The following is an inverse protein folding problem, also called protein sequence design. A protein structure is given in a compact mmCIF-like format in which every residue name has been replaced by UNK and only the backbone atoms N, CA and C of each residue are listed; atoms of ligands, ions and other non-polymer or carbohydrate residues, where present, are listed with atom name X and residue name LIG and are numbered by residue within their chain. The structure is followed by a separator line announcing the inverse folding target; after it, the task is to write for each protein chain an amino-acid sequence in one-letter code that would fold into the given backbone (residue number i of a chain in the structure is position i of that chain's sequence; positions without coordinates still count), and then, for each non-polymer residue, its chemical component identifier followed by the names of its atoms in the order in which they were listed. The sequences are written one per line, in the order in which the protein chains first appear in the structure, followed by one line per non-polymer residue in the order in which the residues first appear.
data_IF_185318542937
#
_entry.id   IF_185318542937
#
_cell.length_a   1.000
_cell.length_b   1.000
_cell.length_c   1.000
_cell.angle_alpha   90.00
_cell.angle_beta   90.00
_cell.angle_gamma   90.00
#
_symmetry.space_group_name_H-M   'P 1'
#
loop_
_entity.id
_entity.type
_entity.pdbx_description
1 polymer ?
#
# COMPACT_ATOMS: atom_id res chain seq x y z
N UNK A 1 11.15 18.37 13.44
CA UNK A 1 12.30 17.80 13.61
C UNK A 1 12.52 17.31 11.97
N UNK A 2 14.09 17.53 11.40
CA UNK A 2 14.13 16.97 9.91
C UNK A 2 15.49 15.72 10.36
N UNK A 3 15.28 14.78 10.43
CA UNK A 3 15.92 13.58 10.45
C UNK A 3 16.91 13.57 9.06
N UNK A 4 17.94 13.11 8.96
CA UNK A 4 18.76 12.73 7.92
C UNK A 4 19.86 11.66 8.05
N UNK A 5 20.24 10.87 7.21
CA UNK A 5 20.99 9.66 7.63
C UNK A 5 23.06 10.69 8.04
N UNK A 6 23.37 9.88 8.95
CA UNK A 6 24.72 10.34 9.50
C UNK A 6 25.64 11.01 8.79
N UNK A 7 25.82 9.67 7.76
CA UNK A 7 27.14 10.26 6.61
C UNK A 7 26.34 11.21 5.58
N UNK A 8 25.33 11.49 5.36
CA UNK A 8 24.59 13.01 4.28
C UNK A 8 24.99 14.53 4.81
N UNK A 9 26.17 14.92 4.48
CA UNK A 9 26.41 16.33 4.59
C UNK A 9 25.45 17.57 4.06
N UNK A 10 25.10 17.01 2.76
CA UNK A 10 24.60 17.89 1.62
C UNK A 10 23.10 18.94 2.26
N UNK A 11 22.57 18.34 3.63
CA UNK A 11 20.96 19.02 4.11
C UNK A 11 21.25 19.65 5.48
N UNK A 12 21.62 20.28 5.69
CA UNK A 12 21.76 21.54 6.83
C UNK A 12 20.96 22.03 7.22
N UNK A 13 19.68 22.02 6.90
CA UNK A 13 18.44 21.98 7.41
C UNK A 13 17.16 22.45 6.42
N UNK A 14 15.89 23.32 6.41
CA UNK A 14 15.09 23.30 5.84
C UNK A 14 14.89 24.01 4.54
N UNK A 15 15.91 24.50 3.90
CA UNK A 15 16.18 24.91 2.93
C UNK A 15 16.88 24.14 1.96
N UNK A 16 17.64 23.32 2.58
CA UNK A 16 18.51 22.84 1.90
C UNK A 16 17.85 21.48 1.23
N UNK A 17 16.34 21.20 1.66
CA UNK A 17 15.10 19.99 0.98
C UNK A 17 14.63 20.44 -0.32
N UNK A 18 15.06 21.81 -1.00
CA UNK A 18 14.85 21.78 -2.70
C UNK A 18 15.20 21.03 -3.06
N UNK A 19 13.92 20.21 -3.99
CA UNK A 19 14.38 19.15 -4.78
C UNK A 19 14.89 17.88 -4.26
N UNK A 20 14.47 17.80 -3.35
CA UNK A 20 14.97 16.32 -2.67
C UNK A 20 13.41 15.45 -2.36
N UNK A 21 13.85 14.25 -2.10
CA UNK A 21 12.85 13.00 -1.38
C UNK A 21 13.11 13.14 -0.18
N UNK A 22 11.77 13.68 0.22
CA UNK A 22 11.41 13.47 1.82
C UNK A 22 10.31 12.10 2.20
N UNK A 23 10.60 11.98 3.56
CA UNK A 23 9.51 10.93 3.97
C UNK A 23 8.90 12.17 4.97
N UNK A 24 7.35 12.12 4.84
CA UNK A 24 6.72 12.39 5.92
C UNK A 24 5.77 11.62 6.70
N UNK A 25 4.83 11.87 7.69
CA UNK A 25 3.97 11.63 8.60
C UNK A 25 2.35 11.55 8.01
N UNK A 26 1.64 11.39 7.68
CA UNK A 26 0.19 11.72 6.88
C UNK A 26 -0.62 12.51 8.50
N UNK A 27 -1.10 13.96 7.39
CA UNK A 27 -1.86 14.73 8.47
C UNK A 27 -1.19 15.21 9.74
N UNK A 28 0.03 15.23 9.59
CA UNK A 28 1.43 16.31 10.63
C UNK A 28 1.11 17.40 10.23
N UNK A 29 1.56 18.38 10.55
CA UNK A 29 2.07 19.92 10.44
C UNK A 29 3.53 20.34 9.64
N UNK A 30 4.18 18.78 10.44
CA UNK A 30 5.66 18.12 9.48
C UNK A 30 5.11 18.49 7.91
N UNK A 31 3.97 17.32 7.61
CA UNK A 31 3.74 16.75 5.99
C UNK A 31 3.12 18.40 5.24
N UNK A 32 2.18 18.82 6.15
CA UNK A 32 1.80 20.57 5.45
C UNK A 32 3.07 21.06 5.15
N UNK A 33 3.85 21.27 6.26
CA UNK A 33 5.28 22.44 5.97
C UNK A 33 6.41 21.88 5.10
N UNK A 34 6.09 20.30 4.85
CA UNK A 34 6.91 19.76 3.45
C UNK A 34 6.29 20.16 2.02
N UNK A 35 4.78 20.48 1.85
CA UNK A 35 4.56 21.02 0.91
C UNK A 35 4.57 22.80 0.45
N UNK A 36 5.27 23.19 1.03
CA UNK A 36 5.51 24.54 1.01
C UNK A 36 7.27 24.71 0.02
N UNK A 37 8.01 23.51 0.15
CA UNK A 37 9.21 23.51 -0.31
C UNK A 37 9.08 23.26 -2.09
N UNK A 38 9.78 23.83 -2.72
CA UNK A 38 10.20 24.39 -3.88
C UNK A 38 10.73 22.51 -4.47
N UNK A 39 10.25 22.03 -5.42
CA UNK A 39 10.35 21.23 -6.48
C UNK A 39 10.59 19.97 -5.18
N UNK A 40 10.01 19.98 -4.31
CA UNK A 40 10.50 18.67 -2.95
C UNK A 40 9.60 17.07 -3.54
N UNK A 41 10.08 16.29 -3.49
CA UNK A 41 9.42 14.95 -3.82
C UNK A 41 9.00 14.35 -2.44
N UNK A 42 7.66 14.65 -2.15
CA UNK A 42 6.92 14.07 -0.34
C UNK A 42 6.30 12.28 -0.75
N UNK A 43 7.13 11.80 -0.13
CA UNK A 43 6.85 10.33 0.06
C UNK A 43 5.78 10.01 1.77
N UNK A 44 4.27 10.50 1.58
CA UNK A 44 3.45 10.19 2.77
C UNK A 44 3.54 8.59 3.38
N UNK A 45 3.78 8.18 4.90
CA UNK A 45 3.37 7.31 5.45
C UNK A 45 2.62 7.57 6.39
N UNK A 46 1.34 6.09 6.60
CA UNK A 46 1.11 6.49 8.00
C UNK A 46 1.59 6.24 9.54
N UNK A 47 2.82 6.37 9.46
CA UNK A 47 3.24 6.17 11.00
C UNK A 47 4.86 6.55 10.71
N UNK A 48 5.46 7.33 12.11
CA UNK A 48 7.07 7.69 11.57
C UNK A 48 8.09 6.42 11.70
N UNK A 49 7.34 5.90 12.18
CA UNK A 49 8.40 4.73 12.15
C UNK A 49 8.75 4.02 10.83
N UNK A 50 7.58 4.03 9.82
CA UNK A 50 7.97 3.47 8.61
C UNK A 50 8.45 4.51 7.98
N UNK A 51 8.20 6.10 7.83
CA UNK A 51 9.25 7.01 7.66
C UNK A 51 10.49 6.87 7.55
N UNK A 52 10.92 6.86 8.37
CA UNK A 52 12.35 6.58 9.30
C UNK A 52 13.32 5.43 8.75
N UNK A 53 12.12 4.40 8.63
CA UNK A 53 12.99 3.06 7.89
C UNK A 53 13.29 3.23 6.63
N UNK A 54 12.56 4.15 5.73
CA UNK A 54 12.68 4.80 4.37
C UNK A 54 13.73 5.71 4.27
N UNK A 55 14.37 6.64 5.67
CA UNK A 55 15.30 7.26 5.55
C UNK A 55 16.62 6.28 5.48
N UNK A 56 16.34 5.15 6.29
CA UNK A 56 17.71 4.07 6.55
C UNK A 56 17.99 3.29 5.39
N UNK A 57 17.19 2.80 4.60
CA UNK A 57 16.71 2.00 3.50
C UNK A 57 17.42 2.71 2.52
N UNK A 58 17.89 4.22 2.58
CA UNK A 58 18.19 5.37 1.26
C UNK A 58 17.61 5.66 0.32
N UNK A 59 15.85 5.27 0.56
CA UNK A 59 14.50 5.67 -0.63
C UNK A 59 14.42 7.42 -0.20
N UNK A 60 14.35 8.02 0.83
CA UNK A 60 14.70 9.21 0.68
C UNK A 60 15.86 9.96 1.60
N UNK A 61 16.03 11.17 1.09
CA UNK A 61 17.34 12.06 1.47
C UNK A 61 16.69 12.52 3.07
N UNK A 62 15.27 12.20 3.78
CA UNK A 62 15.24 13.21 4.91
C UNK A 62 14.00 12.52 5.16
N UNK A 63 13.81 12.83 6.49
CA UNK A 63 12.53 12.61 7.17
C UNK A 63 11.94 14.10 7.51
N UNK A 64 11.09 14.52 7.18
CA UNK A 64 10.22 15.86 8.41
C UNK A 64 9.06 14.98 9.30
N UNK A 65 9.17 14.79 10.86
CA UNK A 65 8.36 14.67 11.53
C UNK A 65 8.61 14.94 13.32
N UNK A 66 7.76 14.62 13.92
CA UNK A 66 7.63 15.56 15.62
C UNK A 66 9.06 15.08 16.17
N UNK A 67 9.91 16.08 16.89
CA UNK A 67 10.97 15.65 17.24
C UNK A 67 10.79 14.49 17.82
N UNK A 68 9.87 14.92 19.27
CA UNK A 68 10.17 13.95 20.57
C UNK A 68 9.63 12.16 20.10
N UNK A 69 8.92 12.12 19.14
CA UNK A 69 8.98 10.73 17.90
C UNK A 69 10.25 10.63 17.40
N UNK A 70 10.76 11.23 16.89
CA UNK A 70 11.80 10.86 16.33
C UNK A 70 13.21 10.67 17.40
N UNK A 71 13.26 11.46 17.89
CA UNK A 71 14.29 11.13 19.18
C UNK A 71 14.18 9.73 19.66
N UNK A 72 12.72 9.21 20.07
CA UNK A 72 12.69 8.28 20.86
C UNK A 72 12.71 7.12 20.11
N UNK A 73 12.62 7.09 18.33
CA UNK A 73 12.76 6.17 17.32
C UNK A 73 14.34 6.21 17.56
N UNK A 74 14.89 6.95 17.39
CA UNK A 74 16.37 6.98 17.38
C UNK A 74 17.35 6.17 18.87
N UNK A 75 16.45 6.37 19.65
CA UNK A 75 17.25 5.79 21.27
C UNK A 75 16.77 4.66 21.27
N UNK A 76 15.92 4.36 21.20
CA UNK A 76 14.89 3.39 21.08
C UNK A 76 14.77 1.57 20.28
N UNK A 77 14.82 2.06 19.18
CA UNK A 77 14.25 2.23 17.99
C UNK A 77 15.56 1.13 17.32
N UNK A 78 17.00 0.91 17.96
CA UNK A 78 17.71 0.09 16.60
C UNK A 78 18.31 0.82 15.59
N UNK A 79 17.60 2.16 15.11
CA UNK A 79 17.70 2.77 14.28
C UNK A 79 19.19 3.59 13.96
N UNK A 80 20.06 3.01 13.78
CA UNK A 80 21.39 3.37 13.49
C UNK A 80 21.84 4.55 12.42
N UNK A 81 22.57 5.42 12.23
CA UNK A 81 23.03 5.88 11.31
C UNK A 81 22.10 7.02 10.62
N UNK A 82 20.76 7.55 11.72
CA UNK A 82 20.21 8.70 11.63
C UNK A 82 20.81 10.17 12.55
N UNK A 83 20.90 11.05 12.17
CA UNK A 83 20.82 12.13 13.16
C UNK A 83 19.97 13.28 12.81
N UNK A 84 19.46 13.82 13.50
CA UNK A 84 18.52 15.42 13.55
C UNK A 84 19.74 16.59 12.81
N UNK A 85 19.20 17.10 11.93
CA UNK A 85 20.21 18.47 11.57
C UNK A 85 19.55 20.10 11.78
N UNK A 86 18.03 19.71 11.85
CA UNK A 86 17.12 21.13 12.74
C UNK A 86 15.73 19.88 13.10
N UNK A 87 15.14 21.10 14.54
CA UNK A 87 14.28 21.31 14.87
C UNK A 87 13.36 21.89 14.17
N UNK A 88 12.58 21.26 13.46
CA UNK A 88 11.20 22.03 12.42
C UNK A 88 11.02 23.10 13.60
N UNK A 89 10.34 24.00 13.99
CA UNK A 89 9.69 24.85 14.45
C UNK A 89 8.27 24.70 13.91
N UNK A 90 7.59 24.03 13.48
CA UNK A 90 6.21 24.29 13.44
C UNK A 90 6.00 24.39 14.90
N UNK A 91 5.14 25.61 15.76
CA UNK A 91 4.66 26.10 16.63
C UNK A 91 3.64 24.61 16.87
N UNK A 92 4.21 24.12 17.16
CA UNK A 92 3.00 22.63 18.08
C UNK A 92 3.21 22.54 19.11
N UNK A 93 1.91 22.76 19.79
CA UNK A 93 1.34 22.57 21.28
C UNK A 93 0.54 21.85 21.41
N UNK A 94 1.33 20.51 22.17
CA UNK A 94 0.61 19.26 22.67
C UNK A 94 -0.50 19.65 23.47
N UNK A 95 -1.98 19.13 23.58
CA UNK A 95 -2.93 19.52 24.24
C UNK A 95 -3.69 18.24 24.58
N UNK A 96 -4.52 18.21 25.47
CA UNK A 96 -5.49 16.81 26.16
C UNK A 96 -6.73 17.61 25.66
N UNK A 97 -7.71 16.49 24.75
CA UNK A 97 -9.01 17.23 24.57
C UNK A 97 -9.94 16.17 25.25
N UNK A 98 -10.56 17.24 25.76
CA UNK A 98 -11.80 16.59 26.24
C UNK A 98 -13.28 17.35 25.31
N UNK A 99 -14.09 16.05 25.68
CA UNK A 99 -15.53 16.80 25.57
C UNK A 99 -15.93 18.34 25.31
N UNK A 100 -16.89 18.83 24.61
CA UNK A 100 -17.34 20.39 25.06
C UNK A 100 -17.59 20.00 26.57
N UNK A 101 -17.37 21.24 27.12
CA UNK A 101 -17.89 21.35 28.56
C UNK A 101 -17.52 20.24 29.67
N UNK A 102 -16.48 18.93 29.68
CA UNK A 102 -15.91 18.37 30.32
C UNK A 102 -15.64 19.09 31.61
N UNK A 103 -16.32 18.40 32.74
CA UNK A 103 -15.59 18.60 33.67
C UNK A 103 -14.49 18.10 34.52
N UNK A 104 -13.86 17.34 33.85
CA UNK A 104 -12.39 17.50 33.79
C UNK A 104 -11.89 18.12 33.09
N UNK A 105 -11.82 19.36 32.38
CA UNK A 105 -11.14 20.21 31.92
C UNK A 105 -10.07 20.95 32.61
N UNK A 106 -10.94 20.93 33.84
CA UNK A 106 -10.36 22.22 35.42
C UNK A 106 -9.35 21.61 35.95
N UNK A 107 -9.75 20.05 35.99
CA UNK A 107 -8.58 19.08 36.82
C UNK A 107 -7.59 18.56 36.20
N UNK A 108 -7.22 18.58 34.74
CA UNK A 108 -6.64 17.90 33.97
C UNK A 108 -5.52 19.54 33.89
N UNK A 109 -6.05 20.86 33.83
CA UNK A 109 -5.55 21.76 33.56
C UNK A 109 -4.57 21.93 35.00
N UNK A 110 -5.08 21.57 36.26
CA UNK A 110 -4.90 22.03 37.23
C UNK A 110 -3.51 20.83 37.27
N UNK A 111 -3.27 19.58 37.17
CA UNK A 111 -2.95 18.78 37.19
C UNK A 111 -1.39 19.48 36.40
N UNK A 112 -1.31 19.49 35.19
CA UNK A 112 -0.40 19.88 34.15
C UNK A 112 -0.01 21.08 34.81
N UNK A 113 -0.29 22.14 35.52
CA UNK A 113 0.33 23.64 35.81
C UNK A 113 0.61 22.67 36.74
N UNK A 114 0.47 21.63 38.10
CA UNK A 114 1.61 21.12 39.41
C UNK A 114 2.20 20.54 39.05
N UNK A 115 2.41 19.38 37.63
CA UNK A 115 3.95 19.10 37.13
C UNK A 115 4.58 20.08 36.33
N UNK A 116 4.31 21.35 35.88
CA UNK A 116 5.40 22.05 35.17
C UNK A 116 5.68 22.54 36.33
N UNK A 117 5.38 23.19 37.17
CA UNK A 117 5.88 24.15 38.51
C UNK A 117 6.89 23.24 39.34
N UNK A 118 6.42 21.70 39.26
CA UNK A 118 7.21 21.51 40.50
C UNK A 118 8.59 20.60 39.90
N UNK A 119 8.31 20.80 38.30
CA UNK A 119 9.87 20.07 37.46
C UNK A 119 9.70 18.84 37.52
N UNK A 120 8.86 18.16 37.55
CA UNK A 120 8.12 16.83 37.47
C UNK A 120 8.69 16.55 35.66
N UNK A 121 7.96 17.68 34.76
CA UNK A 121 7.82 17.65 33.53
C UNK A 121 9.40 17.56 32.73
N UNK A 122 9.92 18.36 33.22
CA UNK A 122 11.58 18.28 32.93
C UNK A 122 12.30 17.22 33.17
N UNK A 123 12.36 16.65 34.08
CA UNK A 123 12.76 15.73 34.67
C UNK A 123 12.25 14.16 33.63
N UNK A 124 10.67 13.99 33.68
CA UNK A 124 10.19 13.27 32.45
C UNK A 124 11.31 13.40 31.31
N UNK A 125 10.99 14.55 30.47
CA UNK A 125 11.48 15.33 29.70
C UNK A 125 12.96 14.82 29.62
N UNK A 126 13.89 14.89 30.31
CA UNK A 126 15.46 15.03 30.45
C UNK A 126 15.36 13.02 30.19
N UNK A 127 14.78 12.68 31.11
CA UNK A 127 14.88 10.85 31.50
C UNK A 127 15.07 10.26 29.95
N UNK A 128 13.12 10.46 29.21
CA UNK A 128 13.34 9.88 27.92
C UNK A 128 13.96 10.38 26.93
N UNK A 129 14.19 11.82 26.72
CA UNK A 129 14.31 12.37 25.82
C UNK A 129 16.08 12.93 25.49
N UNK A 130 16.53 12.54 26.57
CA UNK A 130 18.04 13.62 26.98
C UNK A 130 18.16 14.74 26.45
N UNK A 131 16.93 15.64 26.95
CA UNK A 131 17.47 17.25 25.94
C UNK A 131 16.53 17.76 27.48
N UNK A 132 16.41 19.55 26.81
CA UNK A 132 16.07 19.83 27.91
C UNK A 132 14.06 20.36 27.12
N UNK A 133 13.00 20.76 27.94
CA UNK A 133 11.89 21.02 26.78
C UNK A 133 12.02 22.18 26.54
N UNK A 134 11.10 22.82 25.46
CA UNK A 134 10.98 24.07 24.64
C UNK A 134 10.02 24.62 25.82
N UNK A 135 10.28 25.70 25.59
CA UNK A 135 9.13 27.17 26.42
C UNK A 135 7.78 26.93 25.76
N UNK A 136 6.95 26.83 26.88
CA UNK A 136 5.57 27.05 26.48
C UNK A 136 5.08 27.96 26.58
N UNK A 137 4.29 28.46 25.55
CA UNK A 137 3.58 30.04 25.15
C UNK A 137 2.72 29.82 26.48
N UNK A 138 2.20 31.74 27.18
CA UNK A 138 1.66 31.71 27.65
C UNK A 138 0.51 31.97 27.68
N UNK A 139 -0.27 31.84 26.39
CA UNK A 139 -1.80 31.93 25.68
C UNK A 139 -1.58 30.44 24.93
N UNK A 140 -2.84 29.78 24.67
CA UNK A 140 -3.09 28.96 23.71
C UNK A 140 -2.83 30.32 22.64
N UNK A 141 -2.44 29.81 21.14
CA UNK A 141 -1.95 30.59 20.21
C UNK A 141 -3.67 29.99 19.28
N UNK A 142 -4.48 28.79 19.75
CA UNK A 142 -5.42 28.64 18.80
C UNK A 142 -6.93 29.39 19.80
N UNK A 143 -7.73 30.51 18.91
CA UNK A 143 -8.42 31.37 18.90
C UNK A 143 -10.14 30.44 19.10
N UNK A 144 -10.85 30.55 19.39
CA UNK A 144 -12.09 29.79 19.67
C UNK A 144 -12.89 29.86 18.48
N UNK A 145 -12.25 28.62 17.47
CA UNK A 145 -12.67 28.48 15.98
C UNK A 145 -14.05 27.73 16.39
N UNK A 146 -15.43 28.23 15.91
CA UNK A 146 -16.48 28.23 16.19
C UNK A 146 -17.16 27.79 14.85
N UNK A 147 -17.02 26.11 14.50
CA UNK A 147 -17.75 25.70 13.35
C UNK A 147 -19.17 25.97 13.27
N UNK A 148 -19.89 26.75 12.55
CA UNK A 148 -21.05 26.98 12.50
C UNK A 148 -21.78 25.74 11.27
N UNK A 149 -22.46 24.82 11.94
CA UNK A 149 -22.80 23.69 10.88
C UNK A 149 -23.87 23.39 10.19
N UNK A 150 -23.23 23.82 8.94
CA UNK A 150 -24.03 23.80 7.48
C UNK A 150 -24.61 22.25 7.19
N UNK A 151 -26.00 22.21 6.85
CA UNK A 151 -26.69 20.83 6.46
C UNK A 151 -25.77 19.82 6.09
N UNK A 152 -25.96 18.42 6.96
CA UNK A 152 -24.56 17.54 6.35
C UNK A 152 -24.82 16.88 5.31
N UNK A 153 -26.01 16.74 4.12
CA UNK A 153 -26.19 15.91 3.10
C UNK A 153 -25.47 16.85 1.85
N UNK A 154 -26.17 18.00 1.05
CA UNK A 154 -25.61 19.10 0.41
C UNK A 154 -24.34 18.88 0.51
N UNK A 155 -23.42 19.32 1.86
CA UNK A 155 -22.17 19.30 2.01
C UNK A 155 -21.44 17.87 1.58
N UNK A 156 -22.47 16.51 1.44
CA UNK A 156 -21.42 15.39 1.22
C UNK A 156 -21.36 15.14 -0.03
N UNK A 157 -22.23 15.62 -1.06
CA UNK A 157 -21.75 15.55 -2.28
C UNK A 157 -20.93 16.36 -2.99
N UNK A 158 -20.91 17.73 -2.43
CA UNK A 158 -20.18 18.73 -3.12
C UNK A 158 -18.31 18.13 -2.71
N UNK A 159 -18.05 17.37 -1.80
CA UNK A 159 -16.96 17.48 -1.02
C UNK A 159 -16.72 15.86 -1.99
N UNK A 160 -17.40 14.91 -2.43
CA UNK A 160 -17.07 14.05 -3.02
C UNK A 160 -16.87 14.50 -4.34
N UNK A 161 -17.75 15.56 -5.06
CA UNK A 161 -17.16 15.74 -6.50
C UNK A 161 -16.58 16.69 -6.72
N UNK A 162 -15.86 17.27 -5.56
CA UNK A 162 -14.75 18.04 -5.20
C UNK A 162 -12.70 16.95 -5.80
N UNK A 163 -13.13 15.77 -5.13
CA UNK A 163 -12.58 14.40 -4.66
C UNK A 163 -12.30 13.86 -5.98
N UNK A 164 -13.31 13.83 -6.31
CA UNK A 164 -13.58 12.97 -8.00
C UNK A 164 -12.07 13.18 -8.87
N UNK A 165 -11.53 14.01 -9.41
CA UNK A 165 -10.84 13.76 -9.95
C UNK A 165 -9.54 13.49 -9.56
N UNK A 166 -8.93 13.92 -8.14
CA UNK A 166 -7.78 12.95 -7.70
C UNK A 166 -8.00 11.68 -7.47
N UNK A 167 -9.55 11.20 -6.91
CA UNK A 167 -9.69 9.97 -6.78
C UNK A 167 -9.70 9.01 -8.17
N UNK A 168 -9.70 10.08 -9.28
CA UNK A 168 -9.89 9.30 -10.98
C UNK A 168 -8.10 8.88 -11.31
N UNK A 169 -7.36 10.22 -10.64
CA UNK A 169 -5.68 9.59 -10.74
C UNK A 169 -5.46 8.64 -10.18
N UNK A 170 -5.72 8.06 -8.50
CA UNK A 170 -5.56 7.23 -7.74
C UNK A 170 -6.41 5.82 -8.82
N UNK A 171 -7.32 5.79 -9.65
CA UNK A 171 -7.99 4.60 -10.14
C UNK A 171 -7.15 4.43 -11.25
N UNK A 172 -6.40 5.16 -11.84
CA UNK A 172 -5.51 4.87 -13.04
C UNK A 172 -4.16 3.71 -12.53
N UNK A 173 -3.27 4.49 -11.58
CA UNK A 173 -2.65 3.77 -10.57
C UNK A 173 -2.78 2.53 -10.23
N UNK A 174 -4.12 2.26 -10.15
CA UNK A 174 -4.82 0.69 -9.41
C UNK A 174 -4.82 0.05 -10.66
N UNK A 175 -5.57 0.79 -11.97
CA UNK A 175 -5.26 0.05 -12.98
C UNK A 175 -3.79 -0.53 -13.81
N UNK A 176 -3.10 0.65 -13.10
CA UNK A 176 -1.86 0.46 -14.14
C UNK A 176 -0.79 -1.00 -13.19
N UNK A 177 -1.26 -0.82 -11.64
CA UNK A 177 -1.04 -1.79 -10.76
C UNK A 177 -1.44 -2.93 -11.54
N UNK A 178 -2.82 -3.47 -11.13
CA UNK A 178 -3.44 -4.63 -11.62
C UNK A 178 -3.04 -5.02 -13.41
N UNK A 179 -3.34 -4.05 -14.18
CA UNK A 179 -2.68 -4.73 -15.10
C UNK A 179 -1.07 -5.42 -15.53
N UNK A 180 -0.06 -4.73 -15.19
CA UNK A 180 1.28 -5.03 -14.91
C UNK A 180 1.32 -6.37 -14.00
N UNK A 181 0.48 -6.55 -12.94
CA UNK A 181 0.37 -7.51 -11.57
C UNK A 181 0.09 -8.50 -12.33
N UNK A 182 -1.35 -8.43 -13.20
CA UNK A 182 -1.96 -9.76 -13.64
C UNK A 182 -0.34 -10.06 -15.18
N UNK A 183 -0.30 -9.53 -15.83
CA UNK A 183 0.80 -10.19 -17.06
C UNK A 183 2.09 -10.76 -16.33
N UNK A 184 2.44 -10.32 -15.08
CA UNK A 184 3.59 -11.09 -14.98
C UNK A 184 3.45 -12.10 -14.24
N UNK A 185 2.01 -12.02 -12.99
CA UNK A 185 1.45 -13.42 -12.63
C UNK A 185 0.80 -14.46 -13.92
N UNK A 186 0.91 -13.77 -14.50
CA UNK A 186 -0.08 -14.75 -15.87
C UNK A 186 0.98 -15.61 -16.39
N UNK A 187 2.31 -14.74 -16.33
CA UNK A 187 3.19 -15.58 -17.40
C UNK A 187 4.27 -16.37 -16.30
N UNK A 188 4.51 -15.80 -14.78
CA UNK A 188 5.15 -16.31 -13.79
C UNK A 188 4.02 -17.92 -13.54
N UNK A 189 2.75 -17.67 -13.29
CA UNK A 189 2.34 -18.72 -12.93
C UNK A 189 1.58 -19.73 -13.62
N UNK A 190 1.27 -19.23 -15.35
CA UNK A 190 1.47 -20.12 -16.40
C UNK A 190 2.64 -21.37 -16.25
N UNK A 191 3.58 -20.86 -16.11
CA UNK A 191 5.17 -21.68 -15.67
C UNK A 191 5.31 -22.75 -14.84
N UNK A 192 4.70 -22.19 -13.83
CA UNK A 192 4.72 -22.49 -12.65
C UNK A 192 3.55 -23.45 -12.36
N UNK A 193 2.21 -23.77 -13.05
CA UNK A 193 1.18 -24.09 -13.29
C UNK A 193 1.54 -25.42 -14.42
N UNK A 194 2.42 -25.10 -15.41
CA UNK A 194 2.90 -26.71 -16.14
C UNK A 194 3.67 -27.34 -15.76
N UNK A 195 4.99 -26.41 -15.04
CA UNK A 195 6.00 -27.30 -13.98
C UNK A 195 5.34 -28.34 -12.76
N UNK A 196 3.98 -27.61 -11.79
CA UNK A 196 3.36 -28.45 -11.37
C UNK A 196 2.68 -29.32 -11.83
N UNK A 197 2.73 -30.63 -13.46
CA UNK A 197 2.08 -31.22 -13.92
C UNK A 197 3.45 -32.27 -14.15
N UNK A 198 4.57 -31.78 -13.98
CA UNK A 198 5.91 -32.36 -14.31
C UNK A 198 6.33 -33.72 -13.92
N UNK A 199 6.46 -35.04 -14.16
CA UNK A 199 6.74 -36.62 -13.72
C UNK A 199 7.76 -36.42 -12.46
N UNK A 200 8.61 -35.32 -12.91
CA UNK A 200 9.57 -35.18 -12.08
C UNK A 200 9.68 -34.43 -10.66
N UNK A 201 9.92 -35.62 -9.73
CA UNK A 201 9.14 -35.63 -8.20
C UNK A 201 9.66 -33.93 -7.33
N UNK A 202 11.68 -33.77 -7.30
CA UNK A 202 12.35 -32.74 -6.95
C UNK A 202 11.17 -30.85 -7.91
N UNK A 203 11.30 -31.32 -9.01
CA UNK A 203 11.07 -29.92 -9.80
C UNK A 203 9.13 -29.64 -9.35
N UNK A 204 8.26 -30.58 -8.91
CA UNK A 204 6.99 -30.55 -9.03
C UNK A 204 6.70 -30.23 -7.40
N UNK A 205 8.09 -30.61 -6.15
CA UNK A 205 8.08 -30.23 -5.02
C UNK A 205 8.25 -28.68 -4.84
N UNK A 206 9.25 -28.11 -5.51
CA UNK A 206 9.91 -26.84 -5.40
C UNK A 206 8.52 -26.08 -6.05
N UNK A 207 7.54 -25.97 -7.12
CA UNK A 207 6.90 -25.87 -7.40
C UNK A 207 5.72 -26.04 -6.78
N UNK A 208 5.12 -26.51 -5.83
CA UNK A 208 4.11 -26.72 -4.56
C UNK A 208 4.87 -25.85 -3.41
N UNK A 209 6.22 -25.97 -3.04
CA UNK A 209 6.67 -25.35 -1.69
C UNK A 209 6.38 -23.25 -2.22
N UNK A 210 6.60 -23.00 -3.60
CA UNK A 210 6.11 -21.73 -4.03
C UNK A 210 4.47 -21.36 -3.82
N UNK A 211 3.96 -22.39 -4.33
CA UNK A 211 2.30 -22.00 -4.38
C UNK A 211 1.84 -21.90 -2.72
N UNK A 212 2.45 -22.89 -2.31
CA UNK A 212 2.11 -23.12 -0.65
C UNK A 212 2.04 -22.21 0.36
N UNK A 213 3.79 -21.69 -0.11
CA UNK A 213 4.41 -20.63 0.42
C UNK A 213 3.17 -19.02 0.16
N UNK A 214 2.97 -18.79 -0.90
CA UNK A 214 2.77 -17.11 -1.50
C UNK A 214 1.08 -17.36 -1.19
N UNK A 215 0.37 -18.73 -1.18
CA UNK A 215 -0.79 -18.57 -0.96
C UNK A 215 -1.59 -19.25 0.53
N UNK A 216 -0.29 -19.44 1.31
CA UNK A 216 -0.52 -19.80 2.64
C UNK A 216 -0.19 -18.23 4.03
N UNK A 217 0.51 -17.30 2.90
CA UNK A 217 1.04 -16.21 3.36
C UNK A 217 -0.19 -14.74 3.34
N UNK A 218 -0.27 -13.96 4.25
CA UNK A 218 -1.14 -12.81 3.36
C UNK A 218 -0.02 -12.01 2.60
N UNK A 219 -0.49 -11.72 2.12
CA UNK A 219 -0.14 -10.47 1.16
C UNK A 219 0.13 -9.35 1.33
N UNK A 220 -0.31 -8.78 2.63
CA UNK A 220 0.25 -7.09 3.33
C UNK A 220 1.24 -7.60 3.83
N UNK A 221 1.79 -8.89 4.25
CA UNK A 221 2.75 -9.36 5.13
C UNK A 221 3.90 -9.50 4.10
N UNK A 222 3.45 -10.03 2.83
CA UNK A 222 4.20 -10.07 1.30
C UNK A 222 4.79 -8.50 0.78
N UNK A 223 3.78 -7.75 0.88
CA UNK A 223 4.03 -6.43 0.45
C UNK A 223 5.44 -5.64 1.30
N UNK A 224 5.07 -5.92 2.74
CA UNK A 224 6.47 -5.30 3.32
C UNK A 224 7.66 -5.74 3.54
N UNK A 225 7.32 -7.56 3.08
CA UNK A 225 8.75 -8.10 3.46
C UNK A 225 9.50 -7.66 1.96
N UNK A 226 8.82 -7.54 1.17
CA UNK A 226 9.53 -7.19 -0.32
C UNK A 226 9.80 -5.62 -0.04
N UNK A 227 9.14 -4.36 0.51
CA UNK A 227 9.65 -3.13 0.32
C UNK A 227 10.65 -2.64 1.52
N UNK A 228 10.10 -3.37 2.70
CA UNK A 228 10.76 -3.19 4.04
C UNK A 228 12.00 -4.26 4.24
N UNK A 229 12.00 -5.30 4.15
CA UNK A 229 12.31 -6.43 4.37
C UNK A 229 14.01 -6.63 3.96
N UNK A 230 13.16 -6.90 2.15
CA UNK A 230 13.96 -7.68 1.16
C UNK A 230 15.48 -6.19 1.07
N UNK A 231 15.37 -4.96 1.06
CA UNK A 231 16.37 -4.03 1.24
C UNK A 231 17.10 -4.25 2.72
N UNK A 232 16.26 -4.35 3.59
CA UNK A 232 17.16 -4.16 5.31
C UNK A 232 18.00 -5.98 5.24
N UNK A 233 17.61 -6.61 4.77
CA UNK A 233 18.60 -7.75 4.38
C UNK A 233 20.03 -7.45 3.30
N UNK A 234 19.61 -6.99 2.38
CA UNK A 234 20.45 -6.72 1.42
C UNK A 234 21.60 -5.76 2.10
N UNK A 235 21.26 -5.10 2.58
CA UNK A 235 22.09 -3.88 3.27
C UNK A 235 23.04 -4.78 4.19
N UNK A 236 22.25 -5.40 5.06
CA UNK A 236 22.91 -6.39 6.04
C UNK A 236 24.27 -7.42 5.71
N UNK A 237 23.84 -8.08 4.17
CA UNK A 237 24.67 -8.55 3.74
C UNK A 237 25.64 -8.05 2.60
N UNK A 238 25.95 -6.51 2.84
CA UNK A 238 26.62 -5.60 2.37
C UNK A 238 25.98 -4.99 0.93
N UNK A 239 25.12 -5.67 0.20
CA UNK A 239 24.17 -4.80 -0.67
C UNK A 239 23.37 -3.89 -0.77
N UNK A 240 23.33 -2.53 -1.22
CA UNK A 240 22.53 -1.46 -1.19
C UNK A 240 21.70 -1.86 -2.59
N UNK A 241 20.10 -2.19 -2.15
CA UNK A 241 19.22 -2.74 -3.18
C UNK A 241 17.88 -1.76 -2.74
N UNK A 242 17.72 -1.23 -3.20
CA UNK A 242 15.96 -0.54 -3.08
C UNK A 242 14.91 -0.71 -4.12
N UNK A 243 13.66 -0.62 -4.01
CA UNK A 243 12.84 -0.67 -5.13
C UNK A 243 12.11 0.32 -4.89
N UNK A 244 11.56 1.10 -5.73
CA UNK A 244 10.54 2.38 -5.91
C UNK A 244 9.47 1.40 -5.50
N UNK A 245 8.22 2.30 -5.12
CA UNK A 245 6.90 1.35 -4.46
C UNK A 245 6.10 0.96 -5.78
N UNK A 246 6.28 1.26 -6.72
CA UNK A 246 5.19 0.97 -8.23
C UNK A 246 6.13 -0.97 -8.20
N UNK A 247 7.52 -0.73 -8.20
CA UNK A 247 7.94 -1.97 -8.50
C UNK A 247 7.72 -2.95 -7.25
N UNK A 248 7.69 -2.73 -6.55
CA UNK A 248 7.37 -3.48 -5.15
C UNK A 248 6.04 -3.94 -5.08
N UNK A 249 5.06 -2.98 -5.39
CA UNK A 249 3.96 -3.52 -5.34
C UNK A 249 3.52 -4.19 -6.29
N UNK A 250 4.03 -4.11 -7.74
CA UNK A 250 4.12 -5.06 -9.03
C UNK A 250 4.69 -6.10 -8.31
N UNK A 251 5.67 -6.62 -8.14
CA UNK A 251 6.42 -7.95 -7.44
C UNK A 251 5.90 -8.13 -6.44
N UNK A 252 4.98 -7.77 -5.61
CA UNK A 252 4.48 -8.92 -4.51
C UNK A 252 3.51 -9.05 -5.24
N UNK A 253 2.69 -7.98 -5.76
CA UNK A 253 1.04 -8.48 -6.59
C UNK A 253 1.58 -9.54 -7.66
N UNK A 254 2.24 -9.38 -7.92
CA UNK A 254 2.54 -10.81 -9.07
C UNK A 254 2.93 -11.90 -8.86
N UNK A 255 3.64 -11.56 -7.58
CA UNK A 255 4.39 -13.71 -7.51
C UNK A 255 3.06 -14.07 -6.47
N UNK A 256 1.98 -12.81 -5.89
CA UNK A 256 1.10 -13.73 -4.93
C UNK A 256 0.14 -13.92 -5.91
N UNK A 257 -0.25 -13.44 -7.22
CA UNK A 257 -1.37 -13.90 -8.45
C UNK A 257 -0.83 -15.02 -9.20
N UNK A 258 0.64 -15.13 -9.60
CA UNK A 258 1.36 -16.19 -10.13
C UNK A 258 1.37 -17.60 -9.14
N UNK A 259 0.89 -17.66 -8.06
CA UNK A 259 0.26 -18.88 -6.96
C UNK A 259 -0.96 -19.45 -7.30
N UNK A 260 -1.74 -17.87 -7.55
CA UNK A 260 -3.47 -18.19 -7.49
C UNK A 260 -3.06 -18.68 -9.40
N UNK A 261 -2.58 -18.15 -10.04
CA UNK A 261 -2.73 -18.37 -11.23
C UNK A 261 -2.27 -19.94 -11.62
N UNK A 262 -1.18 -20.40 -11.24
CA UNK A 262 -0.22 -21.55 -11.35
C UNK A 262 -1.67 -22.71 -10.81
N UNK A 263 -2.54 -22.49 -9.73
CA UNK A 263 -3.53 -23.87 -9.57
C UNK A 263 -4.40 -23.43 -10.74
N UNK A 264 -5.27 -22.66 -10.96
CA UNK A 264 -5.98 -21.98 -11.90
C UNK A 264 -5.40 -23.06 -13.33
N UNK A 265 -4.50 -22.91 -14.00
CA UNK A 265 -3.54 -23.70 -14.78
C UNK A 265 -3.81 -24.98 -14.73
N UNK A 266 -2.90 -25.61 -13.62
CA UNK A 266 -3.14 -27.03 -13.50
C UNK A 266 -4.66 -27.13 -13.11
N UNK A 267 -5.41 -26.87 -11.97
CA UNK A 267 -6.92 -27.80 -11.99
C UNK A 267 -7.83 -27.64 -13.64
N UNK A 268 -7.15 -26.65 -14.40
CA UNK A 268 -7.95 -26.05 -15.52
C UNK A 268 -7.45 -27.49 -16.51
N UNK A 269 -5.92 -27.94 -16.37
CA UNK A 269 -5.51 -28.76 -17.34
C UNK A 269 -6.47 -30.18 -16.83
N UNK A 270 -6.36 -30.61 -15.93
CA UNK A 270 -6.58 -31.90 -15.03
C UNK A 270 -8.13 -31.32 -14.58
N UNK A 271 -8.90 -30.99 -15.17
CA UNK A 271 -10.09 -30.88 -15.40
C UNK A 271 -10.89 -31.31 -16.61
N UNK A 272 -10.31 -31.35 -17.33
CA UNK A 272 -10.32 -32.64 -18.87
C UNK A 272 -10.50 -33.83 -18.43
N UNK A 273 -11.05 -34.21 -19.32
CA UNK A 273 -11.78 -36.04 -19.39
C UNK A 273 -10.30 -36.92 -19.73
N UNK A 274 -9.89 -38.19 -18.51
CA UNK A 274 -8.70 -38.94 -19.01
C UNK A 274 -9.05 -39.46 -20.72
N UNK A 275 -10.04 -40.05 -21.24
CA UNK A 275 -10.80 -40.15 -22.32
C UNK A 275 -10.20 -39.65 -23.65
N UNK A 276 -10.13 -38.01 -23.63
CA UNK A 276 -9.71 -37.07 -24.43
C UNK A 276 -8.17 -37.42 -25.07
N UNK A 277 -7.56 -37.78 -23.95
CA UNK A 277 -6.14 -38.03 -24.18
C UNK A 277 -5.72 -39.18 -24.39
N UNK A 278 -6.76 -40.47 -24.17
CA UNK A 278 -6.31 -41.79 -24.78
C UNK A 278 -7.07 -41.62 -25.81
N UNK A 279 -7.73 -40.98 -26.73
CA UNK A 279 -8.40 -41.01 -27.68
C UNK A 279 -7.25 -41.12 -28.91
N UNK A 280 -7.09 -39.60 -28.46
CA UNK A 280 -5.90 -38.59 -28.93
C UNK A 280 -4.70 -39.80 -29.54
N UNK A 281 -4.38 -40.30 -28.35
CA UNK A 281 -2.85 -41.01 -28.33
C UNK A 281 -2.85 -42.37 -29.14
N UNK A 282 -4.38 -42.60 -28.96
CA UNK A 282 -4.93 -44.06 -29.75
C UNK A 282 -5.57 -43.74 -31.34
N UNK A 283 -5.28 -42.43 -32.12
CA UNK A 283 -4.98 -41.75 -33.53
C UNK A 283 -3.62 -41.73 -33.74
N UNK A 284 -2.72 -41.88 -32.27
CA UNK A 284 -1.17 -41.43 -33.26
C UNK A 284 -0.54 -40.21 -32.74
N UNK A 285 -0.87 -39.71 -32.23
CA UNK A 285 -0.54 -38.41 -31.61
C UNK A 285 0.28 -38.43 -29.95
N UNK A 286 1.35 -37.89 -30.31
CA UNK A 286 2.51 -37.66 -29.33
C UNK A 286 1.82 -37.41 -28.22
N UNK A 287 2.09 -37.37 -26.94
CA UNK A 287 1.97 -35.97 -25.77
C UNK A 287 2.02 -34.55 -25.82
N UNK A 288 2.69 -34.16 -26.56
CA UNK A 288 2.91 -32.58 -26.54
C UNK A 288 1.89 -32.52 -27.46
N UNK A 289 1.87 -33.19 -28.72
CA UNK A 289 0.70 -32.57 -30.07
C UNK A 289 -0.89 -33.03 -29.16
N UNK A 290 -1.12 -34.17 -28.10
CA UNK A 290 -2.46 -34.36 -27.34
C UNK A 290 -2.39 -33.10 -26.43
N UNK A 291 -1.25 -32.64 -25.93
CA UNK A 291 -1.73 -31.32 -24.79
C UNK A 291 -1.81 -30.05 -25.73
N UNK A 292 -1.20 -30.00 -26.85
CA UNK A 292 -1.42 -28.50 -27.80
C UNK A 292 -2.42 -28.45 -28.37
N UNK A 293 -3.43 -30.19 -29.05
CA UNK A 293 -4.38 -29.86 -30.24
C UNK A 293 -5.47 -29.93 -29.80
N UNK A 294 -5.61 -30.73 -28.13
CA UNK A 294 -7.00 -31.18 -27.59
C UNK A 294 -7.23 -30.71 -26.09
N UNK A 295 -5.81 -30.84 -25.17
CA UNK A 295 -6.31 -31.01 -23.95
C UNK A 295 -6.28 -28.89 -23.79
N UNK A 296 -5.17 -28.43 -24.20
CA UNK A 296 -4.91 -27.02 -23.82
C UNK A 296 -5.89 -26.09 -24.35
N UNK A 297 -6.32 -26.18 -25.50
CA UNK A 297 -7.54 -25.40 -26.51
C UNK A 297 -8.65 -25.59 -25.59
N UNK A 298 -9.00 -26.69 -24.78
CA UNK A 298 -10.51 -26.95 -24.07
C UNK A 298 -10.09 -26.89 -22.61
N UNK A 299 -9.14 -26.57 -21.85
CA UNK A 299 -8.36 -26.18 -20.52
C UNK A 299 -8.66 -24.76 -20.87
N UNK A 300 -7.99 -23.96 -22.03
CA UNK A 300 -7.66 -22.57 -21.75
C UNK A 300 -9.49 -21.81 -21.43
N UNK A 301 -10.71 -22.68 -21.97
CA UNK A 301 -11.89 -22.31 -21.85
C UNK A 301 -12.18 -22.01 -20.80
N UNK A 302 -11.71 -23.44 -19.74
CA UNK A 302 -12.59 -23.47 -18.56
C UNK A 302 -11.29 -22.84 -17.29
N UNK A 303 -10.48 -22.56 -17.90
CA UNK A 303 -9.42 -21.45 -16.44
C UNK A 303 -10.07 -19.78 -17.17
N UNK A 304 -10.64 -19.53 -17.90
CA UNK A 304 -11.22 -17.89 -18.41
C UNK A 304 -12.08 -17.62 -17.01
N UNK A 305 -12.85 -17.81 -16.55
CA UNK A 305 -13.73 -17.44 -15.49
C UNK A 305 -13.23 -17.44 -14.39
N UNK A 306 -12.47 -19.02 -13.67
CA UNK A 306 -11.47 -18.44 -12.63
C UNK A 306 -10.77 -17.53 -12.50
N UNK A 307 -9.59 -16.81 -13.96
CA UNK A 307 -8.55 -16.17 -14.41
C UNK A 307 -9.46 -14.69 -14.36
N UNK A 308 -10.27 -14.58 -14.70
CA UNK A 308 -11.29 -13.44 -14.53
C UNK A 308 -11.87 -12.99 -12.87
N UNK A 309 -12.23 -13.67 -12.35
CA UNK A 309 -12.18 -13.94 -10.46
C UNK A 309 -11.16 -13.61 -10.31
N UNK A 310 -10.05 -13.98 -10.52
CA UNK A 310 -8.73 -13.94 -9.80
C UNK A 310 -8.34 -12.32 -10.30
N UNK A 311 -8.37 -11.81 -11.87
CA UNK A 311 -8.17 -10.23 -11.79
C UNK A 311 -9.24 -9.60 -11.01
N UNK A 312 -10.44 -9.72 -11.01
CA UNK A 312 -11.35 -9.11 -9.89
C UNK A 312 -11.29 -8.66 -8.66
N UNK A 313 -10.48 -10.18 -8.16
CA UNK A 313 -9.66 -10.09 -6.58
C UNK A 313 -8.65 -9.29 -6.68
N UNK A 314 -7.61 -9.37 -7.71
CA UNK A 314 -6.31 -8.34 -7.44
C UNK A 314 -6.01 -6.99 -7.65
N UNK A 315 -7.26 -6.39 -8.26
CA UNK A 315 -8.00 -5.03 -8.75
C UNK A 315 -8.10 -4.73 -7.12
N UNK A 316 -8.98 -5.49 -6.29
CA UNK A 316 -8.95 -4.56 -4.92
C UNK A 316 -8.15 -4.99 -4.18
N UNK A 317 -7.33 -6.00 -4.20
CA UNK A 317 -5.91 -6.08 -3.66
C UNK A 317 -4.78 -5.28 -3.76
N UNK A 318 -4.99 -4.64 -4.91
CA UNK A 318 -3.64 -3.70 -5.31
C UNK A 318 -4.21 -2.15 -4.04
N UNK A 319 -5.14 -1.67 -3.17
CA UNK A 319 -5.37 -1.27 -2.19
C UNK A 319 -4.30 -1.57 -1.20
N UNK A 320 -3.92 -2.65 -0.64
CA UNK A 320 -3.03 -3.20 0.25
C UNK A 320 -1.77 -2.41 -0.23
N UNK A 321 -1.55 -2.02 -1.19
CA UNK A 321 -0.09 -1.22 -1.54
C UNK A 321 -0.32 0.39 -0.91
N UNK A 322 -1.40 0.19 -0.41
CA UNK A 322 -1.35 1.77 0.36
C UNK A 322 -0.38 2.04 1.18
N UNK A 323 -0.10 1.31 1.92
CA UNK A 323 0.59 1.11 3.22
C UNK A 323 1.91 1.27 3.08
N UNK A 324 2.30 1.56 1.61
CA UNK A 324 4.19 0.93 1.65
C UNK A 324 3.71 3.00 0.87
N UNK A 325 3.02 4.15 0.83
CA UNK A 325 2.41 5.45 0.85
C UNK A 325 2.50 5.16 -1.07
N UNK A 326 1.98 4.16 -1.96
CA UNK A 326 1.66 4.15 -2.94
C UNK A 326 0.85 4.72 -3.47
N UNK A 327 0.64 5.76 -4.46
CA UNK A 327 -0.48 6.77 -4.21
C UNK A 327 -1.63 6.37 -4.92
N UNK A 328 -2.49 4.92 -4.96
CA UNK A 328 -3.19 4.50 -5.83
C UNK A 328 -4.59 4.72 -5.01
N UNK A 329 -5.87 4.34 -5.58
CA UNK A 329 -6.80 5.33 -5.05
C UNK A 329 -7.49 4.90 -4.47
N UNK A 330 -7.31 4.28 -3.00
CA UNK A 330 -7.30 4.48 -1.84
C UNK A 330 -6.28 5.27 -0.72
N UNK A 331 -5.31 5.07 -1.40
CA UNK A 331 -4.39 6.30 -1.16
C UNK A 331 -4.35 7.73 -1.21
N UNK A 332 -5.14 7.76 -2.36
CA UNK A 332 -5.65 9.40 -2.56
C UNK A 332 -6.39 9.62 -1.62
N UNK A 333 -7.50 8.72 -1.71
CA UNK A 333 -8.67 9.21 -0.26
C UNK A 333 -8.07 9.33 0.49
N UNK A 334 -7.11 8.74 1.42
CA UNK A 334 -6.55 8.96 2.60
C UNK A 334 -5.84 9.72 3.02
N UNK A 335 -5.03 10.69 1.65
CA UNK A 335 -4.59 11.60 1.69
C UNK A 335 -5.86 12.71 1.83
N UNK A 336 -6.67 12.83 1.16
CA UNK A 336 -8.02 13.83 1.08
C UNK A 336 -8.64 13.87 2.50
N UNK A 337 -8.67 12.66 3.44
CA UNK A 337 -9.31 12.94 4.55
C UNK A 337 -8.18 13.13 5.30
N UNK A 338 -6.97 13.34 5.45
CA UNK A 338 -6.05 13.64 6.48
C UNK A 338 -6.22 15.28 6.05
N UNK A 339 -6.33 16.09 5.30
CA UNK A 339 -6.35 17.33 4.57
C UNK A 339 -7.71 17.79 5.16
N UNK A 340 -9.00 17.25 5.37
CA UNK A 340 -10.70 17.62 5.36
C UNK A 340 -10.48 16.97 6.70
N UNK A 341 -10.54 15.73 7.05
CA UNK A 341 -11.37 15.09 8.13
C UNK A 341 -12.55 14.48 7.79
N UNK A 342 -13.36 14.50 6.74
CA UNK A 342 -14.20 13.98 5.99
C UNK A 342 -14.24 12.27 5.14
N UNK A 343 -13.76 11.90 6.64
CA UNK A 343 -13.73 10.04 6.06
C UNK A 343 -14.93 9.49 5.68
N UNK A 344 -16.01 9.64 5.80
CA UNK A 344 -17.32 8.93 5.59
C UNK A 344 -17.04 9.44 4.14
N UNK A 345 -17.72 10.67 3.72
CA UNK A 345 -17.69 10.79 2.13
C UNK A 345 -16.77 10.65 1.28
N UNK A 346 -15.29 10.60 1.74
CA UNK A 346 -14.36 10.33 0.45
C UNK A 346 -14.13 8.63 0.70
N UNK A 347 -14.24 7.78 1.71
CA UNK A 347 -14.47 6.93 1.24
C UNK A 347 -16.02 6.07 1.13
N UNK A 348 -16.67 6.52 0.62
CA UNK A 348 -17.62 6.66 -0.02
C UNK A 348 -17.82 6.88 -1.24
N UNK A 349 -16.55 8.28 -1.67
CA UNK A 349 -16.23 8.15 -3.11
C UNK A 349 -15.35 6.63 -3.62
N UNK A 350 -14.36 6.84 -3.18
CA UNK A 350 -13.78 5.50 -3.10
C UNK A 350 -14.42 3.84 -3.54
N UNK A 351 -15.32 4.06 -2.47
CA UNK A 351 -15.84 2.55 -2.69
C UNK A 351 -16.82 2.83 -4.13
N UNK A 352 -17.45 3.64 -4.60
CA UNK A 352 -18.20 4.07 -5.47
C UNK A 352 -17.40 3.77 -6.90
N UNK A 353 -16.13 3.99 -6.61
CA UNK A 353 -14.87 4.04 -8.11
C UNK A 353 -14.32 2.63 -7.97
N UNK A 354 -14.14 1.80 -6.77
CA UNK A 354 -13.80 0.36 -7.12
C UNK A 354 -14.75 -0.76 -7.36
N UNK A 355 -16.43 -0.53 -7.30
CA UNK A 355 -17.09 -0.72 -7.69
C UNK A 355 -17.69 -0.76 -8.73
N UNK A 356 -17.87 0.41 -9.05
CA UNK A 356 -17.77 1.27 -10.91
C UNK A 356 -16.60 -0.14 -11.66
N UNK A 357 -15.12 0.42 -11.17
CA UNK A 357 -14.30 -0.44 -11.97
C UNK A 357 -14.68 -1.90 -11.61
N UNK A 358 -15.11 -2.86 -10.58
CA UNK A 358 -15.14 -4.20 -10.64
C UNK A 358 -16.69 -4.61 -11.15
N UNK A 359 -17.37 -3.63 -11.22
CA UNK A 359 -18.73 -3.99 -12.31
C UNK A 359 -18.53 -4.03 -13.74
N UNK A 360 -17.45 -3.08 -14.37
CA UNK A 360 -17.15 -2.63 -16.03
C UNK A 360 -15.93 -4.24 -15.98
N UNK A 361 -15.14 -4.32 -15.28
CA UNK A 361 -13.77 -5.57 -15.50
C UNK A 361 -15.40 -7.03 -15.50
N UNK A 362 -15.79 -7.44 -14.41
CA UNK A 362 -17.22 -8.18 -14.43
C UNK A 362 -17.82 -8.59 -15.85
N UNK A 363 -18.11 -7.25 -16.21
CA UNK A 363 -18.85 -7.49 -17.59
C UNK A 363 -17.89 -7.42 -18.62
N UNK A 364 -16.80 -7.16 -18.66
CA UNK A 364 -16.17 -7.40 -19.60
C UNK A 364 -15.66 -8.91 -20.05
N UNK A 365 -15.54 -9.17 -18.85
CA UNK A 365 -15.50 -10.91 -18.36
C UNK A 365 -16.51 -11.84 -18.57
N UNK A 366 -17.58 -11.61 -18.72
CA UNK A 366 -18.70 -12.30 -18.48
C UNK A 366 -18.97 -12.18 -20.20
N UNK A 367 -18.41 -11.35 -20.86
CA UNK A 367 -18.97 -11.35 -22.35
C UNK A 367 -17.88 -11.91 -22.91
N UNK A 368 -16.71 -12.27 -22.24
CA UNK A 368 -15.65 -12.84 -23.16
C UNK A 368 -15.89 -14.51 -22.67
N UNK A 369 -16.32 -14.73 -21.38
CA UNK A 369 -16.84 -15.75 -21.14
C UNK A 369 -17.97 -16.79 -22.05
N UNK A 370 -18.77 -15.51 -22.30
CA UNK A 370 -20.48 -16.20 -23.22
C UNK A 370 -19.51 -16.52 -24.72
N UNK A 371 -18.20 -15.52 -25.07
CA UNK A 371 -18.00 -15.12 -26.27
C UNK A 371 -17.32 -16.98 -27.31
N UNK A 372 -16.66 -17.39 -25.75
CA UNK A 372 -15.67 -18.57 -25.72
C UNK A 372 -16.85 -19.68 -25.39
N UNK A 373 -17.73 -19.79 -25.18
CA UNK A 373 -18.45 -21.18 -25.16
C UNK A 373 -19.13 -21.42 -26.05
N UNK A 374 -19.24 -22.10 -26.84
CA UNK A 374 -19.90 -22.86 -28.17
C UNK A 374 -20.81 -22.92 -28.25
N UNK A 375 -21.68 -23.73 -26.84
CA UNK A 375 -22.91 -24.31 -26.23
C UNK A 375 -23.60 -23.24 -26.43
N UNK A 376 -23.16 -22.39 -25.28
CA UNK A 376 -23.94 -20.67 -25.36
C UNK A 376 -23.98 -19.92 -26.65
N UNK A 377 -23.30 -19.59 -27.34
CA UNK A 377 -23.01 -19.10 -29.32
C UNK A 377 -24.01 -19.55 -29.81
N UNK A 378 -24.29 -20.41 -29.88
CA UNK A 378 -25.50 -21.68 -30.54
C UNK A 378 -26.82 -21.07 -30.10
N UNK A 379 -27.53 -20.83 -29.22
CA UNK A 379 -28.56 -20.56 -28.13
C UNK A 379 -28.66 -18.71 -29.04
N UNK A 380 -27.69 -17.91 -29.29
CA UNK A 380 -27.87 -16.71 -29.60
C UNK A 380 -28.55 -16.55 -31.26
N UNK A 381 -28.37 -17.56 -32.02
CA UNK A 381 -28.64 -17.49 -33.28
C UNK A 381 -29.92 -18.61 -33.74
N UNK A 382 -30.54 -19.46 -32.51
CA UNK A 382 -31.63 -20.01 -32.96
C UNK A 382 -32.80 -19.57 -32.21
N UNK A 383 -32.56 -18.60 -31.94
CA UNK A 383 -33.82 -17.85 -30.87
C UNK A 383 -34.18 -15.88 -31.92
#
# INVERSE_FOLDING_TARGET
AIAIRADNQNITGFDSLKNKKIAVQVGTTGAAKAKSIPGVQIRSFDSAPLALQELTNGNVDAVINDAPVTLYAINTGNLQGIKIVQQLLTEEFYGIATAKNSPNLALINDGLDKVLKNGTYSQIYQKWFKAEPPSLPAKSPFENQSSTGAPKIFTSISVILQAFPTLLQGALVTLQLTILSVVFGLIGGSLIGIVRLSRIAPVRWIARAYVDFFRGTPLLVQIFMIYFGFPAISQELGFTFTFDRLTAGVIALSLNNAAYTAEVVRAGIQSIETGQAEAAQSLGLSSVQTMIYIIFPQAFRRMIPPLGNDFISLLKDTSLVSVIGLEELLRKGQLIVADNYRAFEIYAGVAVVYLCLTLLFSQAFSILEVWMNPVKRRRKYDT
#
